data_IF_886299518582
#
_entry.id   IF_886299518582
#
_cell.length_a   1.000
_cell.length_b   1.000
_cell.length_c   1.000
_cell.angle_alpha   90.00
_cell.angle_beta   90.00
_cell.angle_gamma   90.00
#
_symmetry.space_group_name_H-M   'P 1'
#
loop_
_entity.id
_entity.type
_entity.pdbx_description
1 polymer ?
#
# COMPACT_ATOMS: atom_id res chain seq x y z
N UNK A 1 11.79 -8.65 -12.18
CA UNK A 1 10.79 -8.54 -13.03
C UNK A 1 9.93 -7.32 -12.74
N UNK A 2 9.46 -6.37 -13.43
CA UNK A 2 8.44 -5.66 -12.50
C UNK A 2 7.06 -6.02 -13.29
N UNK A 3 6.02 -5.75 -12.64
CA UNK A 3 4.71 -5.93 -12.80
C UNK A 3 4.17 -4.45 -14.12
N UNK A 4 3.61 -4.65 -14.92
CA UNK A 4 2.84 -3.41 -15.29
C UNK A 4 1.90 -2.71 -14.70
N UNK A 5 1.91 -1.83 -13.96
CA UNK A 5 0.96 -0.93 -12.97
C UNK A 5 -0.58 -1.20 -13.51
N UNK A 6 -0.87 -1.33 -14.92
CA UNK A 6 -2.33 -1.09 -15.19
C UNK A 6 -2.76 -2.93 -15.10
N UNK A 7 -1.80 -3.60 -15.18
CA UNK A 7 -2.28 -5.16 -14.65
C UNK A 7 -2.42 -5.63 -13.25
N UNK A 8 -1.81 -4.45 -11.95
CA UNK A 8 -1.65 -4.76 -11.41
C UNK A 8 -3.20 -3.94 -10.54
N UNK A 9 -3.36 -2.86 -11.36
CA UNK A 9 -4.67 -2.06 -11.07
C UNK A 9 -6.11 -3.05 -11.43
N UNK A 10 -5.77 -3.56 -12.63
CA UNK A 10 -7.06 -4.34 -13.09
C UNK A 10 -7.02 -5.14 -11.65
N UNK A 11 -6.28 -6.52 -11.58
CA UNK A 11 -6.01 -7.08 -10.49
C UNK A 11 -6.92 -6.82 -8.99
N UNK A 12 -6.15 -5.71 -8.68
CA UNK A 12 -6.62 -4.93 -7.68
C UNK A 12 -8.18 -4.55 -8.10
N UNK A 13 -8.74 -4.16 -8.78
CA UNK A 13 -10.04 -3.36 -9.06
C UNK A 13 -11.10 -4.61 -9.07
N UNK A 14 -10.89 -6.33 -9.19
CA UNK A 14 -11.69 -7.37 -9.41
C UNK A 14 -11.34 -7.63 -7.89
N UNK A 15 -10.75 -7.71 -7.26
CA UNK A 15 -10.85 -7.89 -5.49
C UNK A 15 -11.83 -7.02 -4.84
N UNK A 16 -11.63 -6.39 -5.28
CA UNK A 16 -12.51 -5.01 -4.82
C UNK A 16 -13.94 -4.70 -5.00
N UNK A 17 -13.67 -5.25 -6.36
CA UNK A 17 -15.62 -5.64 -6.76
C UNK A 17 -16.00 -6.68 -6.30
N UNK A 18 -15.30 -7.86 -6.24
CA UNK A 18 -15.78 -8.71 -5.71
C UNK A 18 -16.24 -8.54 -4.16
N UNK A 19 -15.30 -7.96 -3.61
CA UNK A 19 -15.81 -7.89 -2.16
C UNK A 19 -17.24 -6.87 -1.53
N UNK A 20 -17.46 -5.90 -2.74
CA UNK A 20 -18.05 -5.02 -2.40
C UNK A 20 -19.09 -5.87 -3.05
N UNK A 21 -19.59 -7.13 -3.73
CA UNK A 21 -20.88 -7.30 -4.13
C UNK A 21 -21.02 -8.63 -2.74
N UNK A 22 -19.94 -9.12 -2.42
CA UNK A 22 -20.23 -10.39 -1.34
C UNK A 22 -20.36 -9.79 -0.26
N UNK A 23 -19.42 -8.24 -0.08
CA UNK A 23 -20.23 -7.68 1.52
C UNK A 23 -20.33 -6.24 1.62
N UNK A 24 -21.64 -5.84 0.99
CA UNK A 24 -22.29 -4.51 0.76
C UNK A 24 -21.78 -3.73 1.58
N UNK A 25 -21.65 -3.80 2.52
CA UNK A 25 -21.73 -3.21 4.25
C UNK A 25 -20.50 -2.78 4.80
N UNK A 26 -19.02 -3.56 3.98
CA UNK A 26 -18.09 -3.75 4.54
C UNK A 26 -17.24 -2.63 3.78
N UNK A 27 -16.53 -1.70 4.68
CA UNK A 27 -15.91 -0.84 4.40
C UNK A 27 -14.28 -1.55 3.92
N UNK A 28 -13.72 -1.19 2.76
CA UNK A 28 -12.52 -1.76 2.38
C UNK A 28 -11.38 -0.58 2.52
N UNK A 29 -10.56 -0.89 3.34
CA UNK A 29 -9.01 -0.30 3.27
C UNK A 29 -7.93 -0.43 2.53
N UNK A 30 -7.67 0.00 1.00
CA UNK A 30 -6.95 -0.61 0.36
C UNK A 30 -5.60 0.55 0.48
N UNK A 31 -4.40 -0.47 0.72
CA UNK A 31 -3.19 0.11 0.88
C UNK A 31 -2.39 -0.13 -0.42
N UNK A 32 -1.71 1.29 -0.42
CA UNK A 32 -0.91 1.12 -1.63
C UNK A 32 0.12 0.31 -1.01
N UNK A 33 0.75 -0.33 -2.49
CA UNK A 33 1.96 -1.32 -2.16
C UNK A 33 3.23 -0.81 -1.75
N UNK A 34 3.46 -1.59 -0.47
CA UNK A 34 4.69 -0.66 0.03
C UNK A 34 6.24 -0.66 -0.70
N UNK A 35 7.06 0.34 -0.39
CA UNK A 35 8.10 0.67 -1.59
C UNK A 35 8.93 -0.74 -1.61
N UNK A 36 9.63 -0.69 -2.84
CA UNK A 36 11.31 -1.53 -2.99
C UNK A 36 12.04 -0.91 -3.52
N UNK A 37 12.78 -1.58 -3.22
CA UNK A 37 14.31 -0.97 -3.65
C UNK A 37 14.51 0.18 -2.68
N UNK A 38 16.48 0.29 -2.11
CA UNK A 38 16.74 0.72 -1.23
C UNK A 38 16.48 2.37 -1.59
N UNK A 39 17.17 2.76 -2.74
CA UNK A 39 16.79 4.33 -3.31
C UNK A 39 15.72 4.65 -3.73
N UNK A 40 15.51 5.80 -3.73
CA UNK A 40 14.58 6.44 -4.36
C UNK A 40 14.11 6.37 -5.76
N UNK A 41 15.34 6.76 -6.30
CA UNK A 41 15.96 6.55 -7.70
C UNK A 41 15.81 4.86 -8.23
N UNK A 42 15.75 3.72 -7.72
CA UNK A 42 15.58 2.35 -8.10
C UNK A 42 13.84 2.09 -8.85
N UNK A 43 14.37 1.66 -10.14
CA UNK A 43 13.20 1.42 -11.26
C UNK A 43 12.11 0.75 -10.44
N UNK A 44 12.10 -0.18 -9.56
CA UNK A 44 11.04 -0.94 -8.50
C UNK A 44 10.16 0.51 -7.67
N UNK A 45 11.22 1.41 -7.04
CA UNK A 45 10.19 1.68 -6.35
C UNK A 45 9.59 2.82 -6.99
N UNK A 46 9.92 3.59 -8.55
CA UNK A 46 9.40 4.37 -9.05
C UNK A 46 8.52 3.58 -9.95
N UNK A 47 8.23 2.24 -10.02
CA UNK A 47 7.06 1.55 -10.51
C UNK A 47 6.09 0.95 -9.07
N UNK A 48 6.68 0.86 -8.24
CA UNK A 48 5.54 1.04 -7.35
C UNK A 48 4.76 2.42 -6.56
N UNK A 49 5.67 3.46 -7.23
CA UNK A 49 4.80 4.71 -7.37
C UNK A 49 3.77 4.71 -8.30
N UNK A 50 4.33 4.31 -9.66
CA UNK A 50 2.78 4.36 -10.52
C UNK A 50 1.67 3.73 -10.10
N UNK A 51 2.41 2.09 -10.03
CA UNK A 51 1.15 1.37 -9.51
C UNK A 51 0.38 1.71 -8.29
N UNK A 52 0.34 2.51 -7.53
CA UNK A 52 -0.26 3.39 -6.34
C UNK A 52 -1.38 4.32 -7.17
N UNK A 53 -0.32 4.74 -8.03
CA UNK A 53 -1.01 6.32 -8.90
C UNK A 53 -2.25 5.39 -9.14
N UNK A 54 -2.23 4.57 -9.76
CA UNK A 54 -3.46 3.74 -10.11
C UNK A 54 -4.54 3.46 -9.08
N UNK A 55 -3.61 2.74 -8.05
CA UNK A 55 -4.34 2.07 -7.19
C UNK A 55 -5.49 3.27 -6.58
N UNK A 56 -4.71 4.49 -6.35
CA UNK A 56 -5.88 5.20 -5.63
C UNK A 56 -7.20 6.34 -6.17
N UNK A 57 -7.21 5.62 -7.00
CA UNK A 57 -8.04 6.15 -8.46
C UNK A 57 -9.29 5.22 -7.71
N UNK A 58 -9.51 4.41 -7.03
CA UNK A 58 -10.44 3.27 -6.61
C UNK A 58 -11.06 3.83 -5.08
N UNK A 59 -10.70 4.93 -5.39
CA UNK A 59 -11.27 5.64 -3.49
C UNK A 59 -12.30 5.95 -3.95
N UNK A 60 -13.06 5.68 -2.99
CA UNK A 60 -14.00 6.80 -3.43
C UNK A 60 -15.04 7.37 -1.37
N UNK A 61 -14.27 7.18 -0.89
CA UNK A 61 -14.41 7.85 0.61
C UNK A 61 -15.69 7.76 1.52
N UNK A 62 -16.06 6.43 1.01
CA UNK A 62 -17.56 5.56 1.20
C UNK A 62 -17.26 4.20 1.72
N UNK A 63 -17.31 3.20 0.92
CA UNK A 63 -16.65 1.81 0.86
C UNK A 63 -15.60 1.49 0.82
N UNK A 64 -14.55 2.61 -0.06
CA UNK A 64 -13.34 2.06 -0.64
C UNK A 64 -12.48 3.62 -0.31
N UNK A 65 -11.50 3.31 0.96
CA UNK A 65 -10.12 4.66 1.40
C UNK A 65 -9.13 3.58 1.20
N UNK A 66 -8.36 4.64 0.24
CA UNK A 66 -7.15 4.55 -0.22
C UNK A 66 -6.44 5.03 0.75
N UNK A 67 -5.53 4.25 1.26
CA UNK A 67 -4.14 4.90 2.25
C UNK A 67 -3.08 4.73 1.73
N UNK A 68 -1.69 5.21 1.58
CA UNK A 68 -0.56 4.97 1.68
C UNK A 68 0.36 5.44 2.77
N UNK A 69 0.66 4.20 3.12
CA UNK A 69 1.38 4.51 4.51
C UNK A 69 3.07 4.26 3.82
N UNK A 70 3.97 4.19 2.84
CA UNK A 70 4.69 3.96 2.49
C UNK A 70 5.90 5.00 3.07
N UNK A 71 5.78 6.08 3.38
CA UNK A 71 6.49 7.24 3.93
C UNK A 71 6.99 6.47 5.22
N UNK A 72 5.70 6.04 5.73
CA UNK A 72 6.48 5.23 6.80
C UNK A 72 7.66 4.32 7.32
N UNK A 73 7.74 3.67 6.03
CA UNK A 73 8.60 2.84 6.45
C UNK A 73 9.80 3.24 5.65
N UNK A 74 10.27 4.64 5.20
CA UNK A 74 11.34 5.28 4.14
C UNK A 74 12.05 6.42 5.58
N UNK A 75 13.37 6.32 5.46
CA UNK A 75 13.84 7.45 6.07
C UNK A 75 13.56 8.81 5.23
N UNK A 76 13.92 10.06 6.18
CA UNK A 76 13.71 11.47 5.64
C UNK A 76 14.43 11.89 3.92
N UNK A 77 15.59 10.97 3.56
CA UNK A 77 15.85 10.76 2.61
C UNK A 77 14.92 9.80 1.40
N UNK A 78 14.42 9.05 2.18
CA UNK A 78 13.69 8.23 1.07
C UNK A 78 14.69 6.81 1.03
N UNK A 79 15.15 6.35 1.81
CA UNK A 79 15.88 5.52 1.83
C UNK A 79 15.35 4.56 3.11
N UNK A 80 14.87 2.80 2.13
CA UNK A 80 14.41 2.18 2.83
C UNK A 80 15.55 1.03 3.54
N UNK A 81 15.64 0.85 4.94
CA UNK A 81 16.96 0.33 5.50
C UNK A 81 16.80 -0.67 5.92
N UNK A 82 17.20 -1.66 6.09
CA UNK A 82 17.55 -3.30 5.96
C UNK A 82 17.12 -3.79 7.60
N UNK A 83 16.84 -2.65 8.29
CA UNK A 83 15.64 -2.34 9.27
C UNK A 83 14.82 -3.00 9.13
N UNK A 84 13.87 -1.96 8.41
CA UNK A 84 12.67 -2.10 7.73
C UNK A 84 12.37 -3.28 6.82
N UNK A 85 12.96 -3.49 5.77
CA UNK A 85 13.10 -4.40 4.62
C UNK A 85 14.34 -5.09 4.57
N UNK A 86 14.79 -6.32 4.84
CA UNK A 86 16.59 -6.56 4.71
C UNK A 86 16.89 -6.58 3.22
N UNK A 87 15.35 -7.68 2.94
CA UNK A 87 16.06 -7.60 1.36
C UNK A 87 15.16 -6.62 0.76
N UNK A 88 14.93 -5.14 0.97
CA UNK A 88 14.16 -4.34 0.06
C UNK A 88 12.70 -4.63 -0.37
N UNK A 89 12.16 -5.37 0.01
CA UNK A 89 10.67 -5.85 -0.90
C UNK A 89 9.92 -6.84 0.61
N UNK A 90 10.20 -7.55 1.59
CA UNK A 90 9.44 -8.48 2.73
C UNK A 90 9.90 -7.11 3.87
N UNK A 91 8.79 -7.02 5.07
CA UNK A 91 9.35 -6.24 5.77
C UNK A 91 9.79 -7.34 6.88
N UNK A 92 10.00 -7.41 8.06
CA UNK A 92 11.27 -7.72 9.13
C UNK A 92 9.73 -6.84 10.48
N UNK A 93 9.97 -7.45 11.34
CA UNK A 93 9.21 -7.04 12.85
C UNK A 93 9.01 -5.50 12.72
N UNK A 94 10.18 -4.70 12.77
CA UNK A 94 9.82 -3.38 12.63
C UNK A 94 9.17 -3.06 11.67
N UNK A 95 9.41 -3.52 10.37
CA UNK A 95 8.43 -3.11 9.25
C UNK A 95 6.98 -3.26 9.79
N UNK A 96 6.53 -4.64 10.30
CA UNK A 96 5.23 -4.91 10.74
C UNK A 96 4.83 -3.99 11.42
N UNK A 97 5.64 -3.59 12.29
CA UNK A 97 5.19 -2.71 13.55
C UNK A 97 4.61 -1.47 13.05
N UNK A 98 5.41 -0.49 12.18
CA UNK A 98 4.90 0.50 11.20
C UNK A 98 3.82 0.80 10.46
N UNK A 99 3.44 -0.76 9.88
CA UNK A 99 2.41 -0.96 9.36
C UNK A 99 1.07 -0.97 10.27
N UNK A 100 1.13 -1.74 11.45
CA UNK A 100 0.44 -1.69 12.44
C UNK A 100 -0.48 -0.21 12.90
N UNK A 101 1.15 0.13 13.76
CA UNK A 101 0.48 2.21 14.42
C UNK A 101 0.45 2.89 13.14
N UNK A 102 0.54 2.24 11.47
CA UNK A 102 0.34 3.61 10.74
C UNK A 102 -1.12 3.66 9.76
N UNK A 103 -1.66 2.27 10.18
CA UNK A 103 -2.99 1.87 9.93
C UNK A 103 -4.30 2.26 10.64
N UNK A 104 -3.22 2.25 12.11
CA UNK A 104 -4.92 2.36 13.70
C UNK A 104 -5.92 3.32 13.57
N UNK A 105 -5.08 4.61 13.10
CA UNK A 105 -5.87 5.72 13.10
C UNK A 105 -7.12 6.08 12.04
N UNK A 106 -6.92 4.63 11.03
CA UNK A 106 -7.75 4.47 10.08
C UNK A 106 -9.25 3.33 10.24
N UNK A 107 -8.19 2.37 11.56
CA UNK A 107 -8.90 1.85 11.78
C UNK A 107 -9.97 2.52 13.25
N UNK A 108 -9.49 3.42 13.56
CA UNK A 108 -10.25 3.73 14.75
C UNK A 108 -11.46 4.58 13.94
N UNK A 109 -10.99 5.32 12.78
CA UNK A 109 -12.01 6.11 11.96
C UNK A 109 -13.38 5.08 11.19
N UNK A 110 -13.27 4.07 11.03
CA UNK A 110 -14.14 3.02 10.71
C UNK A 110 -14.99 2.34 11.86
N UNK A 111 -14.29 2.70 13.24
CA UNK A 111 -14.93 2.14 14.74
C UNK A 111 -14.50 0.78 14.99
N UNK A 112 -13.13 0.47 14.56
CA UNK A 112 -12.52 -0.83 15.42
C UNK A 112 -11.81 0.12 16.69
#
# INVERSE_FOLDING_TARGET
IMQDPTEVRDGVERIVSTLRARCPQAKILLLGVFPRGVKPDDAKRKNNLEINKFISELHNGERIHYLDISDKFLTAEGILTKQVMPDALHPRQKGYEIWAEAIEPKLKEFGL
#
